data_IF_316502977757
#
_entry.id   IF_316502977757
#
_cell.length_a   1.000
_cell.length_b   1.000
_cell.length_c   1.000
_cell.angle_alpha   90.00
_cell.angle_beta   90.00
_cell.angle_gamma   90.00
#
_symmetry.space_group_name_H-M   'P 1'
#
loop_
_entity.id
_entity.type
_entity.pdbx_description
1 polymer ?
#
# COMPACT_ATOMS: atom_id res chain seq x y z
N UNK A 1 3.07 15.95 15.47
CA UNK A 1 2.33 17.15 14.78
C UNK A 1 1.37 17.85 15.36
N UNK A 2 0.04 16.56 15.16
CA UNK A 2 -1.14 16.84 15.79
C UNK A 2 -1.74 16.44 16.91
N UNK A 3 -0.77 15.74 18.05
CA UNK A 3 -1.26 15.38 19.46
C UNK A 3 -0.40 16.38 20.37
N UNK A 4 -1.65 16.17 21.22
CA UNK A 4 -1.42 16.85 22.79
C UNK A 4 0.07 16.87 23.10
N UNK A 5 0.95 17.77 23.38
CA UNK A 5 2.63 17.50 24.53
C UNK A 5 2.20 16.79 25.23
N UNK A 6 2.66 15.40 25.57
CA UNK A 6 2.84 14.76 26.24
C UNK A 6 2.41 13.61 26.26
N UNK A 7 1.36 13.11 25.55
CA UNK A 7 0.47 12.59 25.11
C UNK A 7 1.01 11.45 24.39
N UNK A 8 1.96 11.45 23.80
CA UNK A 8 2.65 10.51 22.84
C UNK A 8 3.32 9.13 23.46
N UNK A 9 2.67 8.09 23.43
CA UNK A 9 2.80 6.93 23.78
C UNK A 9 3.57 5.81 22.82
N UNK A 10 4.46 5.22 23.12
CA UNK A 10 4.89 4.34 22.12
C UNK A 10 3.97 2.86 23.24
N UNK A 11 3.40 2.67 22.43
CA UNK A 11 2.72 0.69 22.27
C UNK A 11 3.16 -0.38 22.57
N UNK A 12 3.87 0.05 20.98
CA UNK A 12 4.56 -1.38 20.62
C UNK A 12 5.88 -1.34 19.89
N UNK A 13 6.97 -1.86 19.95
CA UNK A 13 8.51 -1.08 20.00
C UNK A 13 8.80 -2.45 18.67
N UNK A 14 9.02 -2.08 17.82
CA UNK A 14 9.65 -3.00 16.42
C UNK A 14 9.52 -4.78 16.88
N UNK A 15 8.12 -5.14 17.31
CA UNK A 15 7.61 -6.38 16.67
C UNK A 15 7.78 -6.83 15.42
N UNK A 16 7.83 -8.20 15.83
CA UNK A 16 8.31 -8.73 14.01
C UNK A 16 6.68 -9.34 14.11
N UNK A 17 5.71 -8.82 13.16
CA UNK A 17 4.53 -9.88 12.39
C UNK A 17 4.82 -10.66 11.04
N UNK A 18 3.86 -11.78 11.51
CA UNK A 18 4.13 -12.42 10.40
C UNK A 18 2.66 -13.12 9.67
N UNK A 19 2.73 -12.47 8.53
CA UNK A 19 1.64 -12.97 7.18
C UNK A 19 2.04 -14.01 6.40
N UNK A 20 0.96 -14.07 5.31
CA UNK A 20 1.16 -15.44 4.73
C UNK A 20 2.48 -15.67 3.93
N UNK A 21 2.69 -14.13 3.35
CA UNK A 21 3.59 -13.75 2.48
C UNK A 21 4.69 -12.71 2.62
N UNK A 22 4.64 -12.31 3.75
CA UNK A 22 5.89 -11.42 4.00
C UNK A 22 5.34 -11.25 6.02
N UNK A 23 7.23 -10.61 6.16
CA UNK A 23 7.36 -10.17 7.10
C UNK A 23 7.07 -9.05 7.65
N UNK A 24 6.71 -8.01 8.71
CA UNK A 24 6.86 -6.82 8.96
C UNK A 24 7.53 -6.23 10.43
N UNK A 25 8.36 -5.16 10.38
CA UNK A 25 8.75 -5.10 11.68
C UNK A 25 7.30 -4.10 11.89
N UNK A 26 7.16 -3.56 13.14
CA UNK A 26 6.20 -3.07 13.51
C UNK A 26 5.97 -2.07 14.74
N UNK A 27 5.87 -0.96 14.72
CA UNK A 27 5.43 -0.55 16.20
C UNK A 27 4.59 0.66 15.99
N UNK A 28 3.76 0.37 17.16
CA UNK A 28 2.57 1.39 17.31
C UNK A 28 2.82 2.30 17.92
N UNK A 29 2.25 3.85 17.72
CA UNK A 29 2.02 5.21 18.35
C UNK A 29 0.93 5.84 18.65
N UNK A 30 0.80 5.63 19.51
CA UNK A 30 -0.63 6.48 20.06
C UNK A 30 -0.40 7.79 20.55
N UNK A 31 -1.50 8.65 20.38
CA UNK A 31 -1.48 10.04 21.28
C UNK A 31 -2.91 10.70 21.21
N UNK A 32 -3.01 11.38 21.83
CA UNK A 32 -4.25 12.80 21.87
C UNK A 32 -4.56 13.49 20.87
N UNK A 33 -5.33 13.43 19.79
CA UNK A 33 -5.24 14.34 19.11
C UNK A 33 -5.55 16.20 19.35
N UNK A 34 -5.06 17.34 19.31
CA UNK A 34 -4.50 18.62 19.87
C UNK A 34 -6.62 18.79 19.74
N UNK A 35 -6.52 19.45 20.79
CA UNK A 35 -8.45 20.17 20.39
C UNK A 35 -8.65 21.04 19.54
N UNK A 36 -9.52 20.67 18.74
CA UNK A 36 -9.95 21.72 16.90
C UNK A 36 -9.12 21.05 16.05
N UNK A 37 -8.58 19.87 15.99
CA UNK A 37 -8.03 19.10 14.82
C UNK A 37 -9.02 18.15 14.43
N UNK A 38 -9.15 17.97 13.28
CA UNK A 38 -10.39 17.37 12.59
C UNK A 38 -9.31 16.06 12.28
N UNK A 39 -10.30 14.27 11.77
CA UNK A 39 -9.26 13.45 10.76
C UNK A 39 -8.60 13.87 9.79
N UNK A 40 -9.42 15.06 9.37
CA UNK A 40 -8.63 15.50 7.66
C UNK A 40 -7.15 16.44 8.03
N UNK A 41 -6.85 16.78 8.90
CA UNK A 41 -6.22 17.77 9.70
C UNK A 41 -4.67 16.55 10.18
N UNK A 42 -5.45 15.88 10.52
CA UNK A 42 -4.42 14.05 10.82
C UNK A 42 -4.11 13.56 9.85
N UNK A 43 -4.60 13.65 9.03
CA UNK A 43 -4.09 13.00 7.54
C UNK A 43 -3.17 13.85 7.16
N UNK A 44 -3.72 15.12 6.72
CA UNK A 44 -2.83 16.08 5.97
C UNK A 44 -1.09 15.77 6.82
N UNK A 45 -1.25 16.14 7.61
CA UNK A 45 -0.26 15.97 9.04
C UNK A 45 0.51 14.60 8.98
N UNK A 46 0.06 13.76 8.05
CA UNK A 46 0.74 12.28 8.32
C UNK A 46 1.38 12.07 6.98
N UNK A 47 0.19 12.29 5.50
CA UNK A 47 0.74 12.11 4.35
C UNK A 47 1.77 13.07 3.88
N UNK A 48 2.38 12.70 2.47
CA UNK A 48 2.47 11.46 2.33
C UNK A 48 3.72 10.63 3.31
N UNK A 49 3.41 9.27 3.34
CA UNK A 49 3.73 8.60 4.47
C UNK A 49 5.33 8.75 3.94
N UNK A 50 6.35 8.73 4.79
CA UNK A 50 7.95 8.85 5.29
C UNK A 50 8.41 7.58 4.44
N UNK A 51 8.08 6.46 4.93
CA UNK A 51 8.10 5.03 3.97
C UNK A 51 7.93 4.88 2.29
N UNK A 52 7.38 5.73 2.39
CA UNK A 52 6.97 6.06 0.26
C UNK A 52 7.55 7.26 -0.10
N UNK A 53 7.85 8.09 0.48
CA UNK A 53 8.35 9.50 0.10
C UNK A 53 10.08 9.41 0.55
N UNK A 54 10.58 8.82 2.14
CA UNK A 54 11.66 9.25 2.36
C UNK A 54 11.95 9.96 3.23
N UNK A 55 13.64 10.39 3.87
CA UNK A 55 13.34 11.92 4.43
C UNK A 55 15.22 12.24 4.08
N UNK A 56 15.13 13.49 3.93
CA UNK A 56 14.62 14.82 4.07
C UNK A 56 12.85 14.81 3.32
N UNK A 57 11.62 14.75 3.85
CA UNK A 57 10.92 14.41 3.03
C UNK A 57 10.21 15.13 1.89
N UNK A 58 10.77 16.18 1.49
CA UNK A 58 10.62 17.61 0.12
C UNK A 58 11.41 16.78 -0.48
N UNK A 59 13.00 17.07 -0.37
CA UNK A 59 13.93 16.62 -1.25
C UNK A 59 13.91 15.06 -1.74
N UNK A 60 13.56 14.31 -1.13
CA UNK A 60 13.32 12.61 -1.58
C UNK A 60 11.77 12.77 -2.34
N UNK A 61 10.74 13.79 -2.13
CA UNK A 61 9.85 13.56 -3.66
C UNK A 61 10.64 14.30 -4.77
N UNK A 62 11.35 15.47 -4.44
CA UNK A 62 11.52 15.51 -6.00
C UNK A 62 12.59 14.69 -6.36
N UNK A 63 13.48 14.29 -5.69
CA UNK A 63 13.90 13.01 -6.24
C UNK A 63 13.39 12.05 -7.16
N UNK A 64 11.92 11.76 -6.31
CA UNK A 64 11.37 10.88 -6.89
C UNK A 64 10.62 11.12 -8.01
N UNK A 65 10.00 12.33 -8.05
CA UNK A 65 9.72 13.30 -9.31
C UNK A 65 10.71 13.27 -10.51
N UNK A 66 11.96 13.26 -10.51
CA UNK A 66 13.38 13.93 -11.31
C UNK A 66 12.95 12.31 -11.64
N UNK A 67 13.44 10.93 -11.09
CA UNK A 67 13.82 9.79 -11.75
C UNK A 67 12.65 8.58 -12.08
N UNK A 68 11.64 8.42 -11.57
CA UNK A 68 10.07 8.10 -11.61
C UNK A 68 9.83 8.37 -12.92
N UNK A 69 10.01 7.37 -13.94
CA UNK A 69 9.37 8.23 -15.48
C UNK A 69 7.41 7.97 -15.83
N UNK A 70 7.10 7.31 -14.65
CA UNK A 70 5.64 7.18 -14.41
C UNK A 70 5.09 7.57 -13.05
N UNK A 71 3.97 8.92 -13.01
CA UNK A 71 3.65 9.01 -11.93
C UNK A 71 2.91 8.19 -10.94
N UNK A 72 3.26 8.37 -10.20
CA UNK A 72 2.62 7.17 -8.80
C UNK A 72 1.01 6.88 -8.65
N UNK A 73 0.22 7.84 -8.73
CA UNK A 73 -1.57 7.94 -8.83
C UNK A 73 -1.70 7.45 -7.60
N UNK A 74 -2.37 6.57 -7.48
CA UNK A 74 -2.81 5.79 -6.41
C UNK A 74 -1.57 5.34 -5.74
N UNK A 75 -0.53 5.02 -5.98
CA UNK A 75 0.53 4.61 -5.20
C UNK A 75 0.87 5.19 -4.16
N UNK A 76 1.21 4.64 -3.07
CA UNK A 76 1.61 5.14 -1.93
C UNK A 76 0.63 6.64 -1.14
N UNK A 77 -0.55 6.80 -1.75
CA UNK A 77 -1.62 7.91 -1.52
C UNK A 77 -2.26 6.71 -0.03
N UNK A 78 -3.39 7.19 0.44
CA UNK A 78 -4.04 6.87 1.28
C UNK A 78 -5.67 6.29 1.33
N UNK A 79 -5.51 4.89 1.56
CA UNK A 79 -7.05 4.15 1.60
C UNK A 79 -7.68 3.99 2.69
N UNK A 80 -8.77 4.29 2.35
CA UNK A 80 -9.56 3.96 3.86
C UNK A 80 -11.13 4.66 3.96
N UNK A 81 -11.24 5.11 5.26
CA UNK A 81 -13.00 5.64 5.38
C UNK A 81 -12.73 7.01 6.38
N UNK A 82 -13.25 8.02 6.24
CA UNK A 82 -14.05 8.89 7.41
C UNK A 82 -15.21 8.62 7.85
N UNK A 83 -15.59 8.22 8.91
CA UNK A 83 -17.22 8.50 8.94
C UNK A 83 -17.50 9.28 9.78
N UNK A 84 -18.96 9.64 9.67
CA UNK A 84 -19.82 10.22 9.84
C UNK A 84 -19.74 11.03 11.63
N UNK A 85 -19.24 10.54 12.66
CA UNK A 85 -18.81 10.63 13.86
C UNK A 85 -17.85 11.01 13.81
N UNK A 86 -16.76 11.41 13.03
CA UNK A 86 -15.39 11.73 12.75
C UNK A 86 -14.13 10.62 13.04
N UNK A 87 -14.66 9.60 13.15
CA UNK A 87 -13.73 8.56 13.05
C UNK A 87 -13.27 8.35 11.63
N UNK A 88 -11.88 8.21 11.70
CA UNK A 88 -10.87 7.73 10.37
C UNK A 88 -9.98 6.91 10.33
N UNK A 89 -9.92 5.26 9.18
CA UNK A 89 -9.08 4.18 9.42
C UNK A 89 -8.37 4.43 8.11
N UNK A 90 -7.47 4.49 7.84
CA UNK A 90 -6.14 4.99 6.61
C UNK A 90 -5.30 4.17 6.70
N UNK A 91 -5.09 3.41 5.53
CA UNK A 91 -3.61 2.47 5.19
C UNK A 91 -3.29 3.03 4.15
N UNK A 92 -1.78 3.04 3.42
CA UNK A 92 -0.70 3.15 2.70
C UNK A 92 -1.44 2.42 1.53
N UNK A 93 -1.51 3.44 0.14
CA UNK A 93 -2.08 2.18 -0.58
C UNK A 93 -0.55 1.64 -1.33
N UNK A 94 -0.55 0.69 -0.59
CA UNK A 94 0.51 -0.46 -1.22
C UNK A 94 0.02 -1.74 -1.91
N UNK A 95 1.05 -2.51 -2.35
CA UNK A 95 0.30 -3.90 -2.54
C UNK A 95 -0.72 -3.81 -3.32
N UNK A 96 -1.31 -2.83 -3.75
CA UNK A 96 -2.62 -2.82 -4.68
C UNK A 96 -2.30 -2.62 -6.37
N UNK A 97 -3.69 -3.01 -7.22
CA UNK A 97 -3.58 -3.20 -8.25
C UNK A 97 -4.56 -2.04 -8.82
N UNK A 98 -4.36 -1.49 -9.75
CA UNK A 98 -5.33 -0.64 -10.36
C UNK A 98 -5.79 -1.41 -11.47
N UNK A 99 -7.54 -1.89 -11.80
CA UNK A 99 -7.24 -2.01 -13.10
C UNK A 99 -8.42 -1.00 -13.65
N UNK A 100 -7.70 -0.70 -14.96
CA UNK A 100 -8.50 0.06 -16.07
C UNK A 100 -8.48 -0.34 -17.27
N UNK A 101 -9.69 -0.05 -17.95
CA UNK A 101 -9.77 -0.12 -19.18
C UNK A 101 -9.24 -1.51 -19.80
N UNK A 102 -9.03 -2.53 -18.81
CA UNK A 102 -8.89 -4.22 -19.10
C UNK A 102 -7.33 -4.34 -19.07
N UNK A 103 -6.58 -3.04 -17.85
CA UNK A 103 -5.27 -3.48 -17.94
C UNK A 103 -5.20 -3.55 -16.18
N UNK A 104 -4.33 -4.33 -15.85
CA UNK A 104 -4.31 -4.31 -14.61
C UNK A 104 -2.29 -4.05 -14.38
N UNK A 105 -2.26 -2.89 -13.79
CA UNK A 105 -1.36 -1.89 -13.46
C UNK A 105 -0.89 -1.95 -11.58
N UNK A 106 0.20 -2.68 -11.82
CA UNK A 106 1.09 -2.82 -10.27
C UNK A 106 2.32 -1.89 -10.21
N UNK A 107 2.39 -1.37 -9.17
CA UNK A 107 3.33 -0.25 -8.72
C UNK A 107 4.02 -1.06 -7.65
N UNK A 108 5.14 -1.23 -7.43
CA UNK A 108 5.90 -1.54 -6.38
C UNK A 108 7.04 -0.74 -6.57
N UNK A 109 7.68 -0.72 -5.10
CA UNK A 109 9.27 0.05 -4.85
C UNK A 109 9.96 -0.39 -3.17
N UNK A 110 10.95 -0.25 -3.59
CA UNK A 110 11.45 -0.28 -2.34
C UNK A 110 12.47 0.90 -2.08
N UNK A 111 12.80 1.14 -0.11
CA UNK A 111 13.25 2.11 0.17
C UNK A 111 14.69 2.07 -0.26
N UNK A 112 15.43 3.52 -0.67
CA UNK A 112 17.45 3.71 -1.10
C UNK A 112 17.88 4.01 -0.03
N UNK A 113 18.86 3.65 0.90
CA UNK A 113 19.44 3.79 1.13
C UNK A 113 21.14 3.89 1.15
N UNK A 114 21.82 4.59 1.97
CA UNK A 114 23.28 4.87 1.23
C UNK A 114 24.50 3.31 0.98
N UNK A 115 23.87 2.78 1.52
CA UNK A 115 24.20 1.07 1.92
C UNK A 115 23.48 -0.16 1.09
N UNK A 116 22.43 0.77 0.36
CA UNK A 116 21.59 0.02 -1.02
C UNK A 116 22.36 -0.50 -1.95
N UNK A 117 21.83 -2.06 -2.23
CA UNK A 117 23.06 -2.32 -3.18
C UNK A 117 21.98 -2.67 -4.48
N UNK A 118 21.75 -2.02 -5.65
CA UNK A 118 20.84 -1.87 -6.70
C UNK A 118 19.95 -3.07 -6.79
N UNK A 119 20.83 -3.99 -7.44
CA UNK A 119 20.26 -5.83 -7.48
C UNK A 119 19.71 -6.06 -6.19
N UNK A 120 19.70 -5.98 -5.01
CA UNK A 120 19.00 -6.40 -3.92
C UNK A 120 17.68 -5.98 -4.21
N UNK A 121 17.79 -4.32 -3.87
CA UNK A 121 16.74 -3.22 -4.16
C UNK A 121 15.79 -3.61 -5.12
N UNK A 122 16.33 -3.84 -6.25
CA UNK A 122 15.45 -4.53 -7.57
C UNK A 122 15.02 -5.52 -7.40
N UNK A 123 15.32 -6.65 -6.48
CA UNK A 123 14.62 -8.19 -6.02
C UNK A 123 13.65 -8.09 -5.51
N UNK A 124 13.88 -7.13 -4.28
CA UNK A 124 12.72 -6.91 -3.02
C UNK A 124 11.45 -6.19 -3.90
N UNK A 125 12.25 -5.27 -4.96
CA UNK A 125 10.53 -4.49 -4.96
C UNK A 125 9.69 -5.81 -5.73
N UNK A 126 10.19 -6.68 -6.94
CA UNK A 126 9.90 -7.89 -7.54
C UNK A 126 9.13 -9.03 -6.41
N UNK A 127 9.29 -8.93 -5.51
CA UNK A 127 9.38 -9.51 -4.52
C UNK A 127 7.79 -9.20 -3.83
N UNK A 128 7.52 -7.95 -3.56
CA UNK A 128 6.93 -7.14 -3.06
C UNK A 128 5.47 -7.50 -4.27
N UNK A 129 5.96 -7.01 -5.53
CA UNK A 129 5.02 -7.22 -6.75
C UNK A 129 4.54 -8.65 -7.21
N UNK A 130 5.08 -9.89 -6.52
CA UNK A 130 4.49 -11.37 -6.78
C UNK A 130 3.48 -11.60 -6.53
N UNK A 131 3.03 -11.27 -5.09
CA UNK A 131 2.04 -11.57 -4.71
C UNK A 131 0.50 -11.07 -5.74
N UNK A 132 0.54 -9.81 -6.31
CA UNK A 132 -0.37 -9.21 -7.03
C UNK A 132 -0.46 -9.97 -8.07
N UNK A 133 0.89 -10.14 -9.03
CA UNK A 133 0.69 -11.37 -10.47
C UNK A 133 0.21 -12.63 -9.88
N UNK A 134 0.41 -13.36 -8.60
CA UNK A 134 -0.35 -14.66 -8.53
C UNK A 134 -1.67 -14.56 -7.95
N UNK A 135 -2.17 -13.34 -7.76
CA UNK A 135 -3.29 -13.05 -7.17
C UNK A 135 -4.39 -13.14 -8.47
N UNK A 136 -3.55 -12.35 -9.61
CA UNK A 136 -4.33 -12.13 -10.82
C UNK A 136 -4.11 -13.24 -11.96
N UNK A 137 -3.23 -14.54 -12.02
CA UNK A 137 -3.48 -15.71 -12.54
C UNK A 137 -4.51 -16.32 -11.83
N UNK A 138 -4.14 -16.33 -10.83
CA UNK A 138 -5.12 -17.60 -9.71
C UNK A 138 -6.87 -16.77 -10.27
N UNK A 139 -7.34 -15.90 -10.63
CA UNK A 139 -7.95 -15.10 -10.87
C UNK A 139 -8.77 -15.61 -12.56
N UNK A 140 -8.02 -15.63 -13.45
CA UNK A 140 -7.54 -15.73 -14.42
C UNK A 140 -8.15 -17.40 -14.89
N UNK A 141 -7.04 -18.09 -13.82
CA UNK A 141 -7.28 -19.74 -14.31
C UNK A 141 -8.60 -20.22 -13.60
N UNK A 142 -9.48 -19.60 -12.84
CA UNK A 142 -10.68 -19.90 -12.10
C UNK A 142 -11.61 -19.36 -13.53
N UNK A 143 -11.38 -18.42 -14.04
CA UNK A 143 -12.26 -17.57 -14.99
C UNK A 143 -12.57 -19.07 -16.12
N UNK A 144 -11.46 -18.92 -16.78
CA UNK A 144 -11.41 -20.59 -18.03
C UNK A 144 -12.07 -22.05 -17.35
N UNK A 145 -11.64 -22.01 -15.85
CA UNK A 145 -12.57 -23.36 -15.30
C UNK A 145 -14.30 -23.33 -15.52
N UNK A 146 -14.72 -21.65 -15.41
CA UNK A 146 -16.10 -21.63 -15.22
C UNK A 146 -16.47 -21.97 -16.46
N UNK A 147 -15.40 -21.14 -17.77
CA UNK A 147 -16.01 -20.76 -19.10
C UNK A 147 -16.38 -22.49 -19.55
N UNK A 148 -15.32 -23.33 -19.31
CA UNK A 148 -15.54 -24.51 -19.67
C UNK A 148 -16.65 -25.75 -19.20
N UNK A 149 -17.04 -25.42 -18.30
CA UNK A 149 -18.31 -26.19 -17.49
C UNK A 149 -19.18 -25.43 -18.39
N UNK A 150 -19.65 -24.41 -18.30
CA UNK A 150 -20.87 -24.02 -19.12
C UNK A 150 -20.66 -24.16 -20.70
N UNK A 151 -19.92 -25.01 -21.36
CA UNK A 151 -19.90 -25.31 -22.58
C UNK A 151 -20.52 -26.61 -23.07
N UNK A 152 -20.81 -27.36 -21.87
CA UNK A 152 -20.66 -28.69 -21.68
C UNK A 152 -22.17 -29.12 -21.39
N UNK A 153 -23.16 -28.02 -20.59
CA UNK A 153 -24.58 -28.13 -20.66
C UNK A 153 -25.01 -27.94 -22.11
N UNK A 154 -24.49 -27.85 -23.27
CA UNK A 154 -25.87 -27.52 -24.48
C UNK A 154 -25.82 -28.84 -25.06
N UNK A 155 -26.16 -29.94 -25.02
CA UNK A 155 -26.09 -30.83 -25.32
C UNK A 155 -27.25 -31.99 -24.93
N UNK A 156 -28.12 -32.15 -25.39
CA UNK A 156 -29.31 -32.94 -25.49
C UNK A 156 -30.76 -32.39 -25.17
N UNK A 157 -31.38 -31.93 -26.59
CA UNK A 157 -32.64 -32.54 -26.22
C UNK A 157 -33.77 -31.85 -27.94
N UNK A 158 -33.36 -33.07 -28.61
CA UNK A 158 -34.10 -32.69 -29.93
C UNK A 158 -35.15 -34.13 -30.07
#
# INVERSE_FOLDING_TARGET
RVSEIGSVTLTDKMIVERYSHVMHIVSNVTGKVKKGLSAIDVLKAALPAGTLSGAPKVRAMEIIDEVESVKRGVYGGAVGYISWNGNMDTAIAIRTAVIKDGLLNIQAGGGVVADSVPRLEWKETMEKARAMFRASALASSTQKANTDTNTDINIGES
#
